data_IF_880283473384
#
_entry.id   IF_880283473384
#
_cell.length_a   1.000
_cell.length_b   1.000
_cell.length_c   1.000
_cell.angle_alpha   90.00
_cell.angle_beta   90.00
_cell.angle_gamma   90.00
#
_symmetry.space_group_name_H-M   'P 1'
#
loop_
_entity.id
_entity.type
_entity.pdbx_description
1 polymer ?
#
# COMPACT_ATOMS: atom_id res chain seq x y z
N UNK A 1 -12.37 6.24 11.35
CA UNK A 1 -13.49 7.58 10.49
C UNK A 1 -14.09 6.32 9.48
N UNK A 2 -15.36 5.86 9.45
CA UNK A 2 -15.92 4.74 8.40
C UNK A 2 -16.26 6.28 7.71
N UNK A 3 -16.24 5.37 6.01
CA UNK A 3 -16.60 6.36 5.05
C UNK A 3 -17.54 5.14 4.60
N UNK A 4 -18.92 5.66 4.57
CA UNK A 4 -20.14 4.92 3.67
C UNK A 4 -20.37 5.61 2.53
N UNK A 5 -20.81 4.59 1.69
CA UNK A 5 -21.62 5.04 0.37
C UNK A 5 -22.76 4.54 0.43
N UNK A 6 -23.55 5.30 -0.79
CA UNK A 6 -24.83 5.16 -1.01
C UNK A 6 -24.99 3.69 -1.81
N UNK A 7 -25.04 2.51 -1.44
CA UNK A 7 -25.28 1.29 -2.29
C UNK A 7 -26.70 1.06 -3.10
N UNK A 8 -26.67 0.98 -3.97
CA UNK A 8 -27.52 0.99 -5.14
C UNK A 8 -28.73 -0.50 -4.35
N UNK A 9 -29.96 0.11 -4.67
CA UNK A 9 -30.70 -0.85 -3.91
C UNK A 9 -31.66 -2.24 -4.63
N UNK A 10 -30.19 -2.63 -5.49
CA UNK A 10 -30.63 -3.86 -6.22
C UNK A 10 -29.89 -4.82 -6.00
N UNK A 11 -29.99 -6.28 -6.34
CA UNK A 11 -29.07 -6.79 -6.18
C UNK A 11 -27.67 -7.13 -6.90
N UNK A 12 -26.50 -7.38 -6.04
CA UNK A 12 -25.21 -7.36 -7.01
C UNK A 12 -24.94 -8.48 -8.07
N UNK A 13 -24.44 -8.73 -8.95
CA UNK A 13 -24.15 -9.77 -9.47
C UNK A 13 -23.16 -10.71 -8.58
N UNK A 14 -22.99 -12.36 -8.62
CA UNK A 14 -22.06 -12.85 -8.14
C UNK A 14 -20.75 -12.69 -9.21
N UNK A 15 -19.81 -12.51 -7.87
CA UNK A 15 -18.15 -12.79 -9.05
C UNK A 15 -18.50 -14.14 -9.76
N UNK A 16 -17.99 -13.99 -10.80
CA UNK A 16 -17.61 -14.75 -11.68
C UNK A 16 -16.42 -16.00 -11.28
N UNK A 17 -16.51 -17.60 -11.25
CA UNK A 17 -15.20 -18.17 -10.96
C UNK A 17 -14.48 -17.90 -12.06
N UNK A 18 -12.65 -17.54 -11.66
CA UNK A 18 -12.32 -17.16 -12.96
C UNK A 18 -11.58 -18.95 -13.52
N UNK A 19 -11.75 -18.00 -14.93
CA UNK A 19 -11.66 -19.41 -16.32
C UNK A 19 -10.24 -20.25 -15.68
N UNK A 20 -9.23 -20.05 -14.80
CA UNK A 20 -7.74 -20.31 -15.06
C UNK A 20 -7.60 -19.87 -13.42
N UNK A 21 -8.27 -21.07 -12.44
CA UNK A 21 -8.33 -21.07 -10.60
C UNK A 21 -6.57 -20.73 -10.50
N UNK A 22 -5.96 -20.29 -10.22
CA UNK A 22 -4.99 -20.03 -9.06
C UNK A 22 -4.90 -21.23 -8.13
N UNK A 23 -3.13 -22.36 -8.21
CA UNK A 23 -3.47 -23.16 -7.13
C UNK A 23 -2.41 -23.19 -6.14
N UNK A 24 -1.37 -22.16 -6.40
CA UNK A 24 -0.22 -22.26 -5.62
C UNK A 24 0.60 -20.30 -5.85
N UNK A 25 1.41 -19.97 -4.77
CA UNK A 25 1.75 -18.60 -4.85
C UNK A 25 2.59 -17.95 -5.61
N UNK A 26 2.96 -19.34 -6.17
CA UNK A 26 4.20 -19.02 -7.94
C UNK A 26 3.15 -18.85 -8.88
N UNK A 27 2.05 -19.06 -9.14
CA UNK A 27 0.74 -18.62 -10.00
C UNK A 27 0.44 -17.59 -10.06
N UNK A 28 0.07 -17.10 -8.59
CA UNK A 28 -0.37 -15.81 -8.39
C UNK A 28 0.51 -14.28 -9.25
N UNK A 29 2.07 -15.34 -8.52
CA UNK A 29 3.11 -14.10 -9.06
C UNK A 29 3.04 -13.66 -10.83
N UNK A 30 3.45 -15.11 -10.89
CA UNK A 30 3.37 -15.19 -12.81
C UNK A 30 2.77 -14.41 -13.18
N UNK A 31 0.71 -14.24 -12.63
CA UNK A 31 -0.21 -13.86 -13.06
C UNK A 31 -0.15 -12.26 -13.06
N UNK A 32 0.46 -11.93 -12.17
CA UNK A 32 0.15 -10.72 -11.90
C UNK A 32 1.19 -10.23 -12.20
N UNK A 33 3.04 -10.64 -12.62
CA UNK A 33 3.86 -9.79 -13.26
C UNK A 33 4.29 -10.10 -14.43
N UNK A 34 3.97 -11.43 -14.70
CA UNK A 34 3.92 -12.03 -16.27
C UNK A 34 5.66 -12.34 -16.40
N UNK A 35 5.66 -12.28 -17.62
CA UNK A 35 7.03 -12.09 -17.91
C UNK A 35 8.44 -10.86 -17.58
N UNK A 36 7.26 -10.06 -16.85
CA UNK A 36 8.06 -8.36 -16.90
C UNK A 36 8.76 -8.40 -15.64
N UNK A 37 8.53 -9.05 -14.51
CA UNK A 37 9.09 -8.81 -13.09
C UNK A 37 9.60 -10.46 -12.57
N UNK A 38 10.97 -9.68 -11.85
CA UNK A 38 11.66 -11.20 -11.04
C UNK A 38 11.02 -10.98 -10.44
N UNK A 39 10.72 -11.96 -9.88
CA UNK A 39 10.02 -12.69 -8.68
C UNK A 39 10.16 -14.41 -8.22
N UNK A 40 10.47 -14.27 -6.92
CA UNK A 40 11.10 -15.48 -6.35
C UNK A 40 10.01 -16.37 -5.26
N UNK A 41 9.58 -15.73 -4.30
CA UNK A 41 8.62 -16.19 -3.50
C UNK A 41 7.51 -14.86 -2.78
N UNK A 42 6.59 -15.58 -2.16
CA UNK A 42 5.76 -14.44 -0.86
C UNK A 42 6.78 -14.58 -0.21
N UNK A 43 6.75 -13.45 0.61
CA UNK A 43 7.25 -13.04 2.06
C UNK A 43 6.72 -12.84 3.04
N UNK A 44 6.55 -13.69 4.33
CA UNK A 44 5.65 -13.69 5.45
C UNK A 44 4.27 -12.92 4.95
N UNK A 45 3.78 -13.87 4.40
CA UNK A 45 2.43 -13.68 3.63
C UNK A 45 1.24 -14.38 4.46
N UNK A 46 -0.03 -14.13 4.60
CA UNK A 46 -1.04 -14.84 4.83
C UNK A 46 -1.53 -15.67 4.05
N UNK A 47 -0.88 -16.35 2.61
CA UNK A 47 -1.23 -17.25 1.74
C UNK A 47 -0.39 -18.50 2.44
N UNK A 48 0.45 -18.16 3.20
CA UNK A 48 0.85 -19.75 4.02
C UNK A 48 0.15 -20.00 5.40
N UNK A 49 -0.59 -20.72 5.33
CA UNK A 49 -1.77 -21.77 6.57
C UNK A 49 -1.97 -22.80 5.85
N UNK A 50 -3.04 -23.54 7.29
CA UNK A 50 -3.94 -24.57 6.81
C UNK A 50 -4.99 -24.68 5.61
N UNK A 51 -5.15 -23.43 5.36
CA UNK A 51 -6.61 -23.41 4.48
C UNK A 51 -5.96 -22.52 2.94
N UNK A 52 -4.97 -22.46 3.24
CA UNK A 52 -4.24 -22.14 1.52
C UNK A 52 -4.72 -22.74 0.09
N UNK A 53 -4.85 -24.14 0.16
CA UNK A 53 -5.48 -24.64 -0.51
C UNK A 53 -6.60 -24.24 -1.02
N UNK A 54 -7.80 -23.88 -0.39
CA UNK A 54 -9.01 -23.47 -0.49
C UNK A 54 -9.03 -21.59 -0.56
N UNK A 55 -7.94 -21.09 -0.48
CA UNK A 55 -7.50 -19.65 -0.91
C UNK A 55 -7.35 -19.27 -1.95
N UNK A 56 -6.78 -20.15 -2.72
CA UNK A 56 -5.78 -19.79 -4.41
C UNK A 56 -6.88 -19.62 -5.13
N UNK A 57 -7.95 -20.80 -5.31
CA UNK A 57 -8.60 -20.21 -6.12
C UNK A 57 -10.19 -19.22 -6.36
N UNK A 58 -9.60 -18.72 -5.33
CA UNK A 58 -10.93 -17.28 -4.80
C UNK A 58 -9.97 -16.08 -5.28
N UNK A 59 -8.40 -16.28 -5.31
CA UNK A 59 -7.94 -15.11 -5.72
C UNK A 59 -8.03 -15.08 -7.31
N UNK A 60 -8.61 -13.62 -7.89
CA UNK A 60 -7.97 -13.57 -8.96
C UNK A 60 -7.23 -12.28 -9.50
N UNK A 61 -5.76 -12.86 -9.66
CA UNK A 61 -4.33 -12.11 -9.99
C UNK A 61 -4.85 -11.14 -11.19
N UNK A 62 -4.51 -9.60 -10.75
CA UNK A 62 -4.64 -9.07 -11.75
C UNK A 62 -3.42 -7.76 -11.78
N UNK A 63 -2.51 -7.51 -12.79
CA UNK A 63 -1.65 -6.19 -12.69
C UNK A 63 -2.34 -5.00 -12.95
N UNK A 64 -2.49 -3.84 -11.75
CA UNK A 64 -2.84 -2.73 -11.51
C UNK A 64 -4.02 -3.11 -10.66
N UNK A 65 -4.31 -4.29 -9.92
CA UNK A 65 -5.20 -4.59 -9.32
C UNK A 65 -6.05 -4.17 -8.62
N UNK A 66 -6.10 -3.26 -8.15
CA UNK A 66 -6.85 -1.82 -7.44
C UNK A 66 -7.89 -1.03 -8.72
N UNK A 67 -7.04 -0.46 -9.62
CA UNK A 67 -7.50 0.00 -10.80
C UNK A 67 -8.53 -0.67 -11.38
N UNK A 68 -8.06 -2.53 -12.16
CA UNK A 68 -8.70 -2.99 -12.90
C UNK A 68 -10.29 -3.85 -11.69
N UNK A 69 -10.06 -4.04 -10.41
CA UNK A 69 -11.02 -4.13 -9.82
C UNK A 69 -12.20 -3.48 -9.76
N UNK A 70 -11.72 -2.17 -9.32
CA UNK A 70 -12.46 -1.19 -9.23
C UNK A 70 -13.68 -0.78 -10.83
N UNK A 71 -13.07 -1.07 -12.15
CA UNK A 71 -13.47 -0.90 -13.36
C UNK A 71 -14.52 -1.82 -13.26
N UNK A 72 -14.11 -3.35 -12.94
CA UNK A 72 -14.73 -4.61 -13.31
C UNK A 72 -16.05 -4.41 -12.21
N UNK A 73 -15.95 -4.33 -11.26
CA UNK A 73 -16.88 -4.22 -10.26
C UNK A 73 -18.31 -3.40 -10.71
N UNK A 74 -17.25 -2.24 -11.36
CA UNK A 74 -18.71 -0.97 -11.95
C UNK A 74 -19.45 -1.92 -13.16
N UNK A 75 -18.66 -2.53 -14.02
CA UNK A 75 -19.17 -2.61 -15.08
C UNK A 75 -19.97 -3.85 -15.19
N UNK A 76 -19.46 -5.07 -14.13
CA UNK A 76 -20.54 -5.84 -14.13
C UNK A 76 -21.52 -5.81 -13.06
N UNK A 77 -21.78 -4.96 -11.94
CA UNK A 77 -22.59 -4.28 -11.01
C UNK A 77 -22.38 -5.33 -9.93
N UNK A 78 -21.10 -5.76 -10.03
CA UNK A 78 -20.47 -6.61 -8.76
C UNK A 78 -20.66 -5.24 -7.58
N UNK A 79 -20.21 -6.28 -6.06
CA UNK A 79 -20.24 -5.46 -4.71
C UNK A 79 -18.24 -5.03 -4.52
N UNK A 80 -18.59 -3.97 -4.44
CA UNK A 80 -16.44 -3.87 -4.40
C UNK A 80 -16.65 -3.66 -3.03
N UNK A 81 -15.85 -3.96 -2.09
CA UNK A 81 -15.19 -3.95 -0.79
C UNK A 81 -13.75 -3.76 -0.70
N UNK A 82 -13.53 -2.81 -0.43
CA UNK A 82 -12.31 -1.63 -0.05
C UNK A 82 -11.87 -1.30 1.46
N UNK A 83 -10.61 -2.04 1.76
CA UNK A 83 -10.24 -1.43 3.11
C UNK A 83 -9.30 -0.15 2.77
N UNK A 84 -9.42 0.26 3.93
CA UNK A 84 -8.75 1.67 3.85
C UNK A 84 -7.93 1.78 3.23
N UNK A 85 -6.91 0.75 3.92
CA UNK A 85 -5.31 0.29 3.55
C UNK A 85 -5.10 0.38 2.39
N UNK A 86 -6.30 -0.54 1.46
CA UNK A 86 -5.94 -0.49 -0.48
C UNK A 86 -5.77 0.92 -0.91
N UNK A 87 -6.45 1.56 -0.42
CA UNK A 87 -6.44 3.00 -1.12
C UNK A 87 -5.52 3.50 -0.49
N UNK A 88 -4.90 3.43 0.30
CA UNK A 88 -3.43 4.26 1.04
C UNK A 88 -2.43 3.55 0.34
N UNK A 89 -2.43 2.64 0.16
CA UNK A 89 -1.42 1.73 -0.44
C UNK A 89 -0.94 2.36 -2.13
N UNK A 90 -2.32 2.07 -2.78
CA UNK A 90 -2.49 2.68 -3.96
C UNK A 90 -1.69 4.11 -4.19
N UNK A 91 -2.61 5.30 -3.42
CA UNK A 91 -1.72 6.48 -3.54
C UNK A 91 -0.47 6.46 -3.17
N UNK A 92 -0.21 5.74 -2.12
CA UNK A 92 1.02 5.97 -1.77
C UNK A 92 2.21 5.32 -3.09
N UNK A 93 1.98 4.32 -3.61
CA UNK A 93 2.12 3.56 -4.89
C UNK A 93 2.51 4.51 -5.74
N UNK A 94 1.66 5.07 -6.35
CA UNK A 94 1.81 6.07 -7.82
C UNK A 94 2.52 7.50 -6.96
N UNK A 95 2.51 7.74 -5.76
CA UNK A 95 3.18 9.21 -5.34
C UNK A 95 4.61 8.76 -5.35
N UNK A 96 4.85 7.38 -4.90
CA UNK A 96 6.53 6.92 -5.09
C UNK A 96 6.64 6.82 -6.31
N UNK A 97 6.36 6.28 -7.60
CA UNK A 97 6.40 6.19 -9.19
C UNK A 97 6.92 7.89 -9.79
N UNK A 98 5.83 8.80 -8.95
CA UNK A 98 5.88 9.76 -9.20
C UNK A 98 7.64 10.53 -8.69
N UNK A 99 7.59 10.70 -7.37
CA UNK A 99 8.51 11.19 -6.46
C UNK A 99 10.02 10.56 -7.51
N UNK A 100 9.97 8.96 -7.67
CA UNK A 100 11.20 8.42 -8.23
C UNK A 100 11.49 9.13 -9.76
N UNK A 101 10.33 9.56 -10.64
CA UNK A 101 10.86 9.97 -11.77
C UNK A 101 11.23 10.90 -11.72
N UNK A 102 10.87 12.13 -10.43
CA UNK A 102 11.29 13.51 -10.41
C UNK A 102 12.52 13.55 -9.17
N UNK A 103 13.09 12.68 -8.87
CA UNK A 103 13.91 12.38 -7.89
C UNK A 103 14.69 13.59 -7.65
N UNK A 104 15.28 14.76 -8.32
CA UNK A 104 16.25 15.36 -8.50
C UNK A 104 15.46 16.69 -8.20
N UNK A 105 14.44 16.97 -8.97
CA UNK A 105 14.05 18.48 -8.86
C UNK A 105 13.35 18.53 -7.25
N UNK A 106 12.38 17.31 -7.10
CA UNK A 106 11.77 17.13 -5.91
C UNK A 106 12.69 16.69 -4.75
N UNK A 107 13.94 16.71 -4.92
CA UNK A 107 14.97 16.29 -3.86
C UNK A 107 14.62 17.69 -2.51
N UNK A 108 14.97 18.34 -2.71
CA UNK A 108 14.66 20.18 -2.19
C UNK A 108 13.71 20.27 -1.03
N UNK A 109 12.70 19.30 -0.92
CA UNK A 109 11.32 19.51 -0.23
C UNK A 109 11.56 17.82 0.85
N UNK A 110 12.84 17.04 0.27
CA UNK A 110 12.71 16.08 1.47
C UNK A 110 13.68 15.38 2.07
N UNK A 111 14.60 15.86 1.86
CA UNK A 111 16.11 16.06 2.22
C UNK A 111 17.00 17.44 2.22
N UNK A 112 17.68 17.45 3.60
CA UNK A 112 18.67 18.62 3.67
C UNK A 112 20.17 18.36 3.20
N UNK A 113 20.28 17.58 2.88
CA UNK A 113 21.92 17.38 2.33
C UNK A 113 21.72 17.23 0.91
N UNK A 114 23.27 16.96 0.37
CA UNK A 114 23.30 16.78 -1.49
C UNK A 114 23.80 15.34 -1.03
N UNK A 115 24.06 15.16 -2.91
CA UNK A 115 24.48 13.79 -2.76
C UNK A 115 23.81 12.79 -2.46
N UNK A 116 24.05 11.44 -1.87
CA UNK A 116 23.07 10.40 -1.30
C UNK A 116 24.03 10.02 -0.37
N UNK A 117 23.17 9.97 0.58
CA UNK A 117 23.52 8.87 2.18
C UNK A 117 23.52 7.83 2.13
N UNK A 118 24.03 6.85 2.44
CA UNK A 118 23.98 5.47 2.83
C UNK A 118 23.22 5.35 4.26
N UNK A 119 22.22 4.53 4.34
CA UNK A 119 21.63 4.37 6.02
C UNK A 119 22.04 2.53 5.93
N UNK A 120 22.72 2.32 7.08
CA UNK A 120 22.84 0.83 7.10
C UNK A 120 22.22 0.67 8.53
N UNK A 121 20.85 -0.49 8.23
CA UNK A 121 20.32 -0.97 9.73
C UNK A 121 20.50 -2.48 9.50
N UNK A 122 21.12 -2.43 11.10
CA UNK A 122 22.03 -3.55 11.25
C UNK A 122 20.83 -5.07 12.49
N UNK A 123 20.03 -5.86 11.79
CA UNK A 123 18.91 -6.28 12.31
C UNK A 123 19.51 -7.93 12.34
N UNK A 124 18.87 -8.98 13.53
CA UNK A 124 19.64 -9.76 14.35
C UNK A 124 18.10 -11.22 13.73
N UNK A 125 18.74 -11.95 12.53
CA UNK A 125 17.28 -12.91 11.90
C UNK A 125 17.90 -13.06 10.89
N UNK A 126 16.82 -13.84 9.84
CA UNK A 126 16.74 -13.70 8.59
C UNK A 126 15.40 -13.06 8.01
N UNK A 127 15.66 -12.82 6.42
CA UNK A 127 14.66 -12.46 5.96
C UNK A 127 12.88 -13.54 6.47
N UNK A 128 13.06 -14.46 6.62
CA UNK A 128 11.97 -14.89 6.88
C UNK A 128 11.29 -14.88 8.69
N UNK A 129 11.97 -14.54 9.42
CA UNK A 129 11.83 -14.35 11.10
C UNK A 129 12.41 -13.06 11.70
N UNK A 130 12.54 -11.78 10.36
CA UNK A 130 12.53 -10.65 11.03
C UNK A 130 11.36 -10.02 11.31
N UNK A 131 11.31 -9.30 12.39
CA UNK A 131 10.52 -8.20 12.81
C UNK A 131 10.48 -6.79 11.84
N UNK A 132 9.23 -6.93 11.02
CA UNK A 132 9.38 -6.19 10.10
C UNK A 132 8.81 -4.72 10.88
N UNK A 133 8.14 -4.86 11.65
CA UNK A 133 7.95 -3.46 12.68
C UNK A 133 9.28 -3.26 13.12
N UNK A 134 9.92 -3.53 13.85
CA UNK A 134 10.87 -3.81 14.25
C UNK A 134 11.97 -2.30 13.82
N UNK A 135 12.43 -3.57 12.13
CA UNK A 135 12.93 -3.02 10.95
C UNK A 135 12.57 -1.61 10.67
N UNK A 136 11.27 -1.33 10.92
CA UNK A 136 10.52 0.07 10.30
C UNK A 136 10.87 1.16 11.56
N UNK A 137 10.86 0.72 12.39
CA UNK A 137 11.17 1.98 13.78
C UNK A 137 12.81 2.15 13.16
N UNK A 138 13.71 1.06 13.30
CA UNK A 138 15.04 1.51 12.80
C UNK A 138 15.41 2.45 11.77
N UNK A 139 14.46 1.77 10.73
CA UNK A 139 14.97 2.87 9.10
C UNK A 139 14.50 4.18 9.59
N UNK A 140 12.83 4.38 10.19
CA UNK A 140 12.54 6.03 10.69
C UNK A 140 13.68 6.47 11.51
N UNK A 141 14.37 6.19 12.75
CA UNK A 141 15.49 6.91 13.15
C UNK A 141 16.43 6.87 12.24
N UNK A 142 17.02 6.40 11.13
CA UNK A 142 18.16 6.56 10.61
C UNK A 142 17.44 7.82 9.75
N UNK A 143 16.16 7.48 9.04
CA UNK A 143 15.94 8.56 8.06
C UNK A 143 15.48 10.15 8.89
N UNK A 144 15.10 10.33 9.87
CA UNK A 144 14.80 11.37 10.85
C UNK A 144 15.50 12.20 10.57
N UNK A 145 17.09 12.29 10.92
CA UNK A 145 17.89 13.46 10.85
C UNK A 145 18.08 14.13 9.62
N UNK A 146 17.74 12.89 8.56
CA UNK A 146 18.59 13.49 7.09
C UNK A 146 17.39 14.07 6.25
N UNK A 147 15.88 14.22 7.03
CA UNK A 147 14.85 14.50 6.33
C UNK A 147 14.13 15.75 6.43
N UNK A 148 14.08 16.70 5.81
CA UNK A 148 13.52 17.76 6.16
C UNK A 148 12.15 17.88 6.63
N UNK A 149 12.12 18.34 8.39
CA UNK A 149 11.08 18.29 8.96
C UNK A 149 10.31 19.82 8.27
N UNK A 150 8.93 19.77 7.45
CA UNK A 150 8.42 20.91 7.12
C UNK A 150 8.06 21.61 8.33
N UNK A 151 8.58 22.56 8.68
CA UNK A 151 8.02 23.49 9.65
C UNK A 151 6.50 23.86 9.37
N UNK A 152 5.97 22.52 10.15
CA UNK A 152 4.37 22.78 10.62
C UNK A 152 4.18 23.61 11.11
N UNK A 153 4.18 24.81 11.70
CA UNK A 153 3.46 25.53 12.61
C UNK A 153 1.56 25.81 12.54
N UNK A 154 1.55 24.36 12.09
CA UNK A 154 0.02 24.68 12.38
C UNK A 154 -0.45 24.80 13.21
N UNK A 155 0.27 24.37 14.82
CA UNK A 155 -0.20 24.88 15.51
C UNK A 155 -1.05 26.47 16.11
N UNK A 156 0.17 27.52 15.36
CA UNK A 156 -0.09 29.02 15.42
C UNK A 156 -1.03 29.18 14.07
N UNK A 157 -1.23 27.94 13.36
CA UNK A 157 -2.05 28.72 12.11
C UNK A 157 -3.42 28.51 13.10
N UNK A 158 -4.19 27.44 13.57
CA UNK A 158 -5.20 27.71 14.33
C UNK A 158 -5.14 28.20 15.62
N UNK A 159 -4.03 28.45 16.19
CA UNK A 159 -4.70 29.85 17.27
C UNK A 159 -4.64 31.53 16.42
N UNK A 160 -4.02 31.63 15.00
CA UNK A 160 -4.26 32.71 14.46
C UNK A 160 -6.12 32.72 13.90
N UNK A 161 -6.52 31.73 13.95
CA UNK A 161 -7.90 31.45 12.90
C UNK A 161 -9.12 32.07 13.75
N UNK A 162 -8.79 31.97 15.18
CA UNK A 162 -9.67 32.44 16.11
C UNK A 162 -11.14 31.69 16.28
N UNK A 163 -10.81 30.39 16.45
CA UNK A 163 -12.49 29.79 16.84
C UNK A 163 -12.02 29.75 18.61
N UNK A 164 -13.22 30.78 18.97
CA UNK A 164 -13.14 30.95 20.17
C UNK A 164 -13.51 29.78 20.66
N UNK A 165 -12.77 29.30 21.91
CA UNK A 165 -12.85 28.21 23.19
C UNK A 165 -14.44 27.88 23.71
N UNK A 166 -15.28 26.76 23.23
CA UNK A 166 -16.03 26.23 24.02
C UNK A 166 -15.39 25.30 25.13
N UNK A 167 -15.35 25.92 26.36
CA UNK A 167 -15.59 24.46 27.20
C UNK A 167 -16.17 23.83 27.17
N UNK A 168 -15.88 22.75 27.25
CA UNK A 168 -17.07 21.33 27.98
C UNK A 168 -15.26 21.01 28.73
#
# INVERSE_FOLDING_TARGET
>A
MRVTFKVANYPARPVQAPHRPVKDATDVLQATWGTQGVYKELLQSTFFGTDTQQLFPKITPKDNGFGHMTITAYNEHQHLVLRPDDVWIAILGQLNFYVNAHAKELRHHFVAHKGKNTLDVKVVGTRYTIDSGDLARQMGNLIHPNVRVADNNWRGALERSGAGALQI
#
